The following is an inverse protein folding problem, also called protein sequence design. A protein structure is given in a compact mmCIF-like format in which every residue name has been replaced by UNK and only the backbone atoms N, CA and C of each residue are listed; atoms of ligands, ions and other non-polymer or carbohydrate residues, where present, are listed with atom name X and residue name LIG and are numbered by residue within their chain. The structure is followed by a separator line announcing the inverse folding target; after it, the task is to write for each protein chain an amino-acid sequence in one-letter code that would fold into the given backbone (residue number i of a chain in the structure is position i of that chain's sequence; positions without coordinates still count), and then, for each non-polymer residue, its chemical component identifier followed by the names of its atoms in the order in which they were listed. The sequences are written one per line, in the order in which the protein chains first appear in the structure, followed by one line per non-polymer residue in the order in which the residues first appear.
data_IF_164507060410
#
_entry.id   IF_164507060410
#
_cell.length_a   1.000
_cell.length_b   1.000
_cell.length_c   1.000
_cell.angle_alpha   90.00
_cell.angle_beta   90.00
_cell.angle_gamma   90.00
#
_symmetry.space_group_name_H-M   'P 1'
#
loop_
_entity.id
_entity.type
_entity.pdbx_description
1 polymer ?
#
# COMPACT_ATOMS: atom_id res chain seq x y z
N UNK A 1 17.53 -5.28 -27.18
CA UNK A 1 17.10 -3.75 -27.26
C UNK A 1 15.70 -4.05 -26.70
N UNK A 2 14.88 -4.56 -27.74
CA UNK A 2 13.40 -5.05 -27.39
C UNK A 2 13.11 -5.47 -25.72
N UNK A 3 13.86 -6.36 -25.78
CA UNK A 3 13.51 -7.03 -24.24
C UNK A 3 13.72 -5.94 -23.04
N UNK A 4 14.87 -4.98 -23.03
CA UNK A 4 14.85 -3.98 -22.07
C UNK A 4 13.61 -2.71 -22.60
N UNK A 5 13.09 -2.21 -23.55
CA UNK A 5 11.56 -1.94 -23.84
C UNK A 5 10.58 -2.66 -23.50
N UNK A 6 10.95 -3.26 -23.73
CA UNK A 6 9.35 -4.72 -22.83
C UNK A 6 9.41 -4.47 -21.17
N UNK A 7 11.04 -4.81 -20.63
CA UNK A 7 11.18 -4.30 -19.05
C UNK A 7 10.83 -3.41 -18.92
N UNK A 8 11.19 -2.41 -19.53
CA UNK A 8 10.27 -0.86 -19.33
C UNK A 8 9.07 -0.34 -19.23
N UNK A 9 8.62 -0.94 -20.36
CA UNK A 9 6.48 -1.15 -20.29
C UNK A 9 6.03 -1.98 -19.55
N UNK A 10 6.99 -2.94 -18.92
CA UNK A 10 6.57 -3.18 -17.90
C UNK A 10 6.39 -2.71 -15.99
N UNK A 11 7.08 -1.99 -16.25
CA UNK A 11 7.70 -1.30 -15.04
C UNK A 11 6.54 -0.13 -14.43
N UNK A 12 5.84 -0.57 -13.49
CA UNK A 12 4.94 0.12 -13.17
C UNK A 12 5.28 1.69 -12.51
N UNK A 13 4.67 2.45 -12.60
CA UNK A 13 5.14 3.92 -12.56
C UNK A 13 4.67 4.32 -10.31
N UNK A 14 5.08 4.47 -9.83
CA UNK A 14 4.68 4.94 -8.52
C UNK A 14 4.34 6.61 -8.36
N UNK A 15 2.76 6.69 -8.16
CA UNK A 15 2.52 8.19 -8.34
C UNK A 15 1.52 8.03 -6.96
N UNK A 16 1.33 9.61 -6.25
CA UNK A 16 0.23 9.61 -5.55
C UNK A 16 -1.35 8.83 -6.01
N UNK A 17 -2.42 8.61 -5.75
CA UNK A 17 -3.74 8.30 -6.61
C UNK A 17 -4.63 9.77 -5.95
N UNK A 18 -5.50 9.72 -7.18
CA UNK A 18 -6.31 11.26 -6.91
C UNK A 18 -8.01 10.20 -7.12
N UNK A 19 -8.69 11.22 -6.87
CA UNK A 19 -10.14 10.79 -6.57
C UNK A 19 -10.75 9.31 -8.02
N UNK A 20 -10.24 10.07 -8.67
CA UNK A 20 -10.55 8.89 -10.09
C UNK A 20 -10.35 7.44 -10.22
N UNK A 21 -9.06 7.30 -9.00
CA UNK A 21 -8.21 5.90 -8.65
C UNK A 21 -9.49 4.82 -8.04
N UNK A 22 -10.34 5.49 -7.28
CA UNK A 22 -10.75 5.28 -5.71
C UNK A 22 -11.48 3.56 -6.15
N UNK A 23 -12.35 3.51 -7.54
CA UNK A 23 -13.17 2.51 -7.91
C UNK A 23 -11.93 1.07 -8.36
N UNK A 24 -10.85 1.75 -9.04
CA UNK A 24 -9.44 0.87 -9.33
C UNK A 24 -9.05 0.49 -7.76
N UNK A 25 -8.81 0.92 -6.92
CA UNK A 25 -8.66 0.66 -5.76
C UNK A 25 -9.37 -0.38 -5.19
N UNK A 26 -10.41 -0.43 -5.17
CA UNK A 26 -11.16 -1.47 -4.62
C UNK A 26 -11.40 -2.50 -5.12
N UNK A 27 -11.11 -2.76 -6.60
CA UNK A 27 -11.00 -3.70 -7.03
C UNK A 27 -9.64 -4.33 -7.43
N UNK A 28 -8.63 -3.69 -7.03
CA UNK A 28 -7.23 -4.09 -6.79
C UNK A 28 -6.95 -4.81 -5.76
N UNK A 29 -7.73 -4.18 -4.35
CA UNK A 29 -8.17 -4.72 -3.04
C UNK A 29 -8.99 -6.25 -2.73
N UNK A 30 -9.77 -6.46 -3.76
CA UNK A 30 -10.12 -7.57 -3.89
C UNK A 30 -9.76 -8.65 -4.67
N UNK A 31 -8.99 -8.31 -6.08
CA UNK A 31 -8.35 -9.15 -6.29
C UNK A 31 -7.11 -9.93 -5.87
N UNK A 32 -6.52 -8.73 -4.88
CA UNK A 32 -5.56 -9.55 -4.41
C UNK A 32 -5.69 -10.31 -3.47
N UNK A 33 -7.09 -10.66 -2.54
CA UNK A 33 -7.52 -11.18 -1.66
C UNK A 33 -6.89 -10.84 -0.20
N UNK A 34 -7.48 -9.44 -0.52
CA UNK A 34 -7.09 -8.55 1.31
C UNK A 34 -8.37 -8.98 1.95
N UNK A 35 -8.01 -9.13 3.28
CA UNK A 35 -9.60 -9.79 4.10
C UNK A 35 -9.95 -7.41 3.91
N UNK A 36 -11.28 -7.96 3.53
CA UNK A 36 -12.24 -6.98 4.03
C UNK A 36 -12.21 -5.92 5.06
N UNK A 37 -12.06 -4.86 5.41
CA UNK A 37 -12.07 -4.23 5.95
C UNK A 37 -13.38 -3.18 6.17
N UNK A 38 -13.45 -2.61 7.25
CA UNK A 38 -14.81 -1.83 7.66
C UNK A 38 -14.95 -0.67 6.72
N UNK A 39 -13.35 -0.25 6.40
CA UNK A 39 -13.40 1.48 5.33
C UNK A 39 -12.58 0.88 4.19
N UNK A 40 -13.45 -0.22 3.71
CA UNK A 40 -12.99 -0.50 2.41
C UNK A 40 -14.28 -0.36 1.13
N UNK A 41 -14.72 0.48 1.16
CA UNK A 41 -16.02 1.21 0.20
C UNK A 41 -15.58 2.67 -0.13
N UNK A 42 -15.82 2.94 -1.44
CA UNK A 42 -15.52 4.32 -2.18
C UNK A 42 -15.95 5.40 -1.60
N UNK A 43 -16.60 5.38 -0.52
CA UNK A 43 -16.80 6.90 0.32
C UNK A 43 -15.64 6.91 1.39
N UNK A 44 -15.09 5.99 1.64
CA UNK A 44 -13.86 5.93 2.56
C UNK A 44 -12.66 6.31 1.88
N UNK A 45 -12.74 5.83 0.80
CA UNK A 45 -11.48 6.12 -0.08
C UNK A 45 -11.35 7.64 -0.58
N UNK A 46 -12.84 7.76 -1.10
CA UNK A 46 -12.93 9.48 -1.31
C UNK A 46 -12.60 10.87 -0.11
N UNK A 47 -12.85 10.53 0.83
CA UNK A 47 -12.85 10.48 2.03
C UNK A 47 -11.62 10.64 2.19
N UNK A 48 -10.79 9.74 2.27
CA UNK A 48 -9.61 9.80 2.95
C UNK A 48 -8.27 10.61 1.57
N UNK A 49 -8.84 10.09 0.11
CA UNK A 49 -8.08 11.00 -0.63
C UNK A 49 -8.56 12.53 -0.64
N UNK A 50 -9.45 13.01 0.24
CA UNK A 50 -9.38 14.35 -0.02
C UNK A 50 -9.24 15.61 1.22
N UNK A 51 -8.88 14.17 2.36
CA UNK A 51 -8.46 14.92 3.55
C UNK A 51 -6.68 14.93 3.44
N UNK A 52 -6.29 14.18 3.07
CA UNK A 52 -5.06 14.10 2.59
C UNK A 52 -4.31 13.43 1.36
N UNK A 53 -4.25 14.37 0.20
CA UNK A 53 -4.09 14.08 -0.87
C UNK A 53 -2.91 13.42 -1.27
N UNK A 54 -1.69 13.16 -0.57
CA UNK A 54 -0.46 12.58 -0.62
C UNK A 54 -0.44 11.04 0.30
N UNK A 55 -1.59 10.77 0.70
CA UNK A 55 -1.56 9.49 1.54
C UNK A 55 -1.78 8.07 0.98
N UNK A 56 -2.47 8.49 -0.40
CA UNK A 56 -2.83 6.93 -1.27
C UNK A 56 -1.55 7.13 -2.01
N UNK A 57 -0.70 5.63 -2.17
CA UNK A 57 0.24 5.64 -3.15
C UNK A 57 -0.58 4.43 -4.03
N UNK A 58 -0.02 4.46 -5.59
CA UNK A 58 -0.03 3.28 -6.40
C UNK A 58 0.75 3.26 -7.30
N UNK A 59 0.79 1.92 -7.78
CA UNK A 59 1.41 1.11 -8.98
C UNK A 59 1.09 1.46 -10.04
N UNK A 60 0.70 2.23 -10.99
CA UNK A 60 0.29 2.67 -11.96
C UNK A 60 1.20 1.51 -13.34
N UNK A 61 0.47 0.76 -14.33
CA UNK A 61 1.23 0.44 -15.38
C UNK A 61 -0.22 0.48 -16.29
N UNK A 62 0.69 2.06 -17.08
CA UNK A 62 -0.24 2.09 -18.36
C UNK A 62 -1.60 2.64 -18.26
N UNK A 63 -1.98 3.36 -16.95
CA UNK A 63 -3.41 3.92 -16.71
C UNK A 63 -4.37 2.12 -15.99
N UNK A 64 -3.43 1.44 -15.73
CA UNK A 64 -3.87 -0.19 -14.29
C UNK A 64 -3.47 0.17 -13.17
N UNK A 65 -3.97 0.58 -12.00
CA UNK A 65 -3.34 0.33 -10.57
C UNK A 65 -3.30 -1.19 -10.68
N UNK A 66 -2.00 -1.27 -10.61
CA UNK A 66 -1.28 -3.06 -10.65
C UNK A 66 -1.02 -2.92 -8.79
N UNK A 67 -0.87 -1.84 -8.12
CA UNK A 67 -0.40 -1.64 -6.39
C UNK A 67 -1.12 -0.75 -5.46
N UNK A 68 -1.04 -1.01 -4.65
CA UNK A 68 -1.15 0.44 -3.76
C UNK A 68 -1.01 0.38 -2.33
N UNK A 69 -0.55 1.16 -1.59
CA UNK A 69 -0.63 1.52 -0.46
C UNK A 69 -0.81 2.75 0.62
N UNK A 70 -1.24 2.53 1.60
CA UNK A 70 -1.58 3.95 2.33
C UNK A 70 -0.85 4.11 3.09
N UNK A 71 -0.34 5.47 3.02
CA UNK A 71 1.18 6.23 4.35
C UNK A 71 0.32 7.50 5.12
N UNK A 72 -0.56 6.85 6.29
CA UNK A 72 -1.29 7.71 6.59
C UNK A 72 -0.47 8.67 7.98
N UNK A 73 -0.62 9.54 8.07
CA UNK A 73 0.39 10.60 8.66
C UNK A 73 -0.90 11.18 9.95
N UNK A 74 -0.26 11.19 11.14
CA UNK A 74 -1.12 11.71 12.38
C UNK A 74 -0.78 12.75 12.60
N UNK A 75 0.47 13.66 12.41
CA UNK A 75 1.19 14.63 12.99
C UNK A 75 2.21 14.24 13.95
N UNK A 76 2.46 12.76 14.06
CA UNK A 76 3.41 12.51 15.30
C UNK A 76 3.96 11.10 14.76
N UNK A 77 2.85 10.14 14.33
CA UNK A 77 3.64 8.48 13.90
C UNK A 77 3.36 8.44 12.62
N UNK A 78 3.52 7.57 11.93
CA UNK A 78 2.95 7.58 10.48
C UNK A 78 2.60 5.66 10.35
N UNK A 79 1.46 5.45 9.79
CA UNK A 79 0.50 4.56 9.68
C UNK A 79 0.62 3.82 8.04
N UNK A 80 0.92 2.57 8.07
CA UNK A 80 0.88 1.62 6.51
C UNK A 80 -0.15 0.87 6.62
N UNK A 81 -1.39 0.92 5.75
CA UNK A 81 -2.37 0.68 5.45
C UNK A 81 -2.44 -0.03 3.71
N UNK A 82 -3.45 -1.36 3.86
CA UNK A 82 -3.09 -1.33 2.48
C UNK A 82 -2.46 -1.89 1.26
N UNK A 83 -1.37 -2.05 1.94
CA UNK A 83 0.21 -2.54 1.18
C UNK A 83 -0.76 -4.12 0.03
N UNK A 84 -0.93 -3.63 -1.32
CA UNK A 84 -1.82 -4.57 -1.74
C UNK A 84 -0.83 -4.96 -3.30
N UNK A 85 -0.44 -5.98 -3.94
CA UNK A 85 -0.35 -5.95 -5.40
C UNK A 85 -0.90 -6.50 -5.92
N UNK A 86 -1.21 -6.79 -7.16
CA UNK A 86 -2.11 -7.46 -8.41
C UNK A 86 -1.57 -8.84 -8.05
N UNK A 87 -2.04 -10.10 -8.44
CA UNK A 87 -1.51 -11.07 -8.47
C UNK A 87 -0.60 -11.42 -9.95
N UNK A 88 -0.67 -10.66 -10.63
CA UNK A 88 0.42 -11.16 -11.82
C UNK A 88 1.02 -10.28 -11.92
N UNK A 89 1.73 -9.33 -10.85
CA UNK A 89 2.51 -8.45 -10.76
C UNK A 89 3.03 -8.68 -9.38
N UNK A 90 3.28 -9.95 -8.47
CA UNK A 90 4.03 -10.36 -7.37
C UNK A 90 5.12 -10.83 -7.96
N UNK A 91 5.92 -10.48 -6.48
CA UNK A 91 7.86 -11.55 -6.91
C UNK A 91 8.65 -10.29 -7.73
N UNK A 92 8.00 -9.18 -8.51
CA UNK A 92 8.89 -8.15 -9.01
C UNK A 92 9.00 -6.84 -8.27
N UNK A 93 9.36 -6.88 -6.83
CA UNK A 93 9.72 -6.34 -5.61
C UNK A 93 8.61 -5.28 -5.97
N UNK A 94 7.45 -5.09 -6.34
CA UNK A 94 6.73 -3.43 -6.43
C UNK A 94 5.97 -3.33 -5.07
N UNK A 95 5.70 -4.47 -4.43
CA UNK A 95 5.43 -4.48 -2.62
C UNK A 95 6.88 -3.38 -2.04
N UNK A 96 7.97 -4.12 -2.13
CA UNK A 96 8.44 -2.93 -1.95
C UNK A 96 9.14 -2.00 -1.80
N UNK A 97 8.86 -1.52 -3.55
CA UNK A 97 9.16 0.11 -4.47
C UNK A 97 7.91 0.85 -3.26
N UNK A 98 6.69 -0.19 -3.22
CA UNK A 98 5.11 1.19 -2.35
C UNK A 98 6.30 1.11 -1.20
N UNK A 99 6.33 0.45 -0.67
CA UNK A 99 6.73 0.54 0.75
C UNK A 99 7.89 1.60 1.36
N UNK A 100 8.89 1.64 -0.04
CA UNK A 100 10.14 2.62 0.03
C UNK A 100 9.64 4.23 0.02
N UNK A 101 8.32 3.99 -1.23
CA UNK A 101 7.52 5.23 -1.19
C UNK A 101 6.75 5.96 0.28
N UNK A 102 5.81 5.01 0.82
CA UNK A 102 5.31 5.49 1.93
C UNK A 102 6.33 6.16 2.48
N UNK A 103 7.65 4.96 3.34
CA UNK A 103 8.57 5.61 4.34
C UNK A 103 9.28 7.07 3.65
N UNK A 104 9.63 7.27 2.94
CA UNK A 104 9.58 8.52 1.68
C UNK A 104 8.73 9.75 1.98
N UNK A 105 7.34 9.41 2.40
CA UNK A 105 6.83 10.35 2.77
C UNK A 105 6.45 10.70 3.60
N UNK A 106 6.11 9.69 4.69
CA UNK A 106 6.48 9.45 5.93
C UNK A 106 7.86 10.10 7.40
N UNK A 107 8.61 10.10 6.11
CA UNK A 107 9.89 10.56 6.54
C UNK A 107 10.11 12.28 6.33
N UNK A 108 9.95 12.96 5.09
CA UNK A 108 9.42 13.93 4.83
C UNK A 108 8.54 14.90 5.82
N UNK A 109 8.04 13.87 6.21
CA UNK A 109 6.13 14.81 6.94
C UNK A 109 6.43 14.71 8.68
N UNK A 110 7.96 13.96 8.76
CA UNK A 110 8.75 14.12 10.11
C UNK A 110 8.47 12.91 10.95
N UNK A 111 7.85 11.95 10.49
CA UNK A 111 7.59 10.70 10.96
C UNK A 111 9.43 10.02 11.44
N UNK A 112 9.36 9.73 12.90
CA UNK A 112 10.09 8.65 13.69
C UNK A 112 10.09 7.35 13.72
N UNK A 113 8.95 6.82 13.49
CA UNK A 113 8.12 5.56 14.28
C UNK A 113 7.20 5.44 13.03
N UNK A 114 7.16 4.41 12.51
CA UNK A 114 6.42 3.48 11.48
C UNK A 114 5.50 2.62 12.29
N UNK A 115 4.03 2.19 12.09
CA UNK A 115 3.68 0.74 12.38
C UNK A 115 2.91 0.61 11.25
N UNK A 116 2.64 -0.87 11.01
CA UNK A 116 1.38 -1.75 10.07
C UNK A 116 1.37 -2.61 10.75
N UNK A 117 -0.19 -2.91 10.74
CA UNK A 117 -0.47 -4.46 11.37
C UNK A 117 -0.76 -4.90 10.02
N UNK A 118 -0.40 -6.58 10.18
CA UNK A 118 -0.65 -7.43 9.19
C UNK A 118 -1.31 -8.62 10.05
N UNK A 119 -2.44 -9.26 9.00
CA UNK A 119 -3.43 -10.00 10.04
C UNK A 119 -2.07 -11.45 10.07
N UNK A 120 -2.12 -12.41 11.27
CA UNK A 120 -1.52 -13.69 11.23
C UNK A 120 -1.38 -14.41 10.40
N UNK A 121 -2.39 -14.84 10.12
CA UNK A 121 -2.72 -15.89 9.69
C UNK A 121 -2.68 -15.99 7.48
N UNK A 122 -2.26 -14.87 7.00
CA UNK A 122 -1.81 -14.03 5.92
C UNK A 122 -0.41 -14.37 5.92
N UNK A 123 0.00 -15.56 5.27
CA UNK A 123 1.09 -16.35 5.36
C UNK A 123 1.92 -15.39 4.05
N UNK A 124 1.17 -14.84 3.32
CA UNK A 124 1.95 -14.36 2.03
C UNK A 124 2.71 -12.92 3.00
N UNK A 125 1.38 -12.18 3.15
CA UNK A 125 1.89 -10.76 3.92
C UNK A 125 2.71 -11.03 5.02
N UNK A 126 2.80 -12.42 5.95
CA UNK A 126 3.85 -12.44 7.01
C UNK A 126 4.78 -12.27 6.83
N UNK A 127 5.10 -13.19 5.15
CA UNK A 127 6.46 -13.72 4.85
C UNK A 127 7.01 -12.47 4.10
N UNK A 128 6.12 -11.61 4.11
CA UNK A 128 6.65 -10.57 2.92
C UNK A 128 7.42 -9.39 3.88
N UNK A 129 6.62 -9.09 4.90
CA UNK A 129 6.70 -7.73 6.39
C UNK A 129 8.53 -8.92 6.76
N UNK A 130 8.54 -10.37 7.51
CA UNK A 130 9.71 -10.48 7.41
C UNK A 130 10.72 -10.35 6.49
N UNK A 131 10.45 -10.16 5.22
CA UNK A 131 11.87 -10.12 4.26
C UNK A 131 12.31 -8.86 4.13
N UNK A 132 11.44 -8.10 5.06
CA UNK A 132 12.05 -6.54 5.41
C UNK A 132 12.67 -6.19 6.28
N UNK A 133 13.04 -4.75 6.55
CA UNK A 133 14.28 -4.27 7.89
C UNK A 133 13.03 -3.75 8.62
N UNK A 134 11.64 -4.42 8.73
CA UNK A 134 11.16 -4.44 9.86
C UNK A 134 11.29 -5.09 10.88
N UNK A 135 10.80 -4.59 11.77
CA UNK A 135 10.77 -5.66 13.38
C UNK A 135 9.24 -6.16 13.25
N UNK A 136 9.04 -7.39 13.76
CA UNK A 136 7.77 -7.68 14.14
C UNK A 136 7.90 -7.67 15.69
N UNK A 137 6.68 -7.20 16.06
CA UNK A 137 6.54 -6.87 17.87
C UNK A 137 5.15 -7.88 17.77
N UNK A 138 5.69 -9.34 18.49
CA UNK A 138 4.52 -10.38 19.01
C UNK A 138 4.00 -9.67 20.13
N UNK A 139 4.10 -8.96 20.97
CA UNK A 139 3.48 -8.82 22.43
C UNK A 139 2.94 -7.70 22.66
N UNK A 140 2.25 -7.35 21.25
CA UNK A 140 1.31 -6.50 21.10
C UNK A 140 -0.08 -6.95 20.85
N UNK A 141 -1.29 -6.25 21.58
CA UNK A 141 -2.38 -6.54 21.37
C UNK A 141 -2.88 -5.71 20.73
N UNK A 142 -4.20 -5.89 19.39
CA UNK A 142 -5.01 -4.56 19.11
C UNK A 142 -6.35 -4.79 19.49
N UNK A 143 -6.86 -3.71 20.21
CA UNK A 143 -8.11 -2.75 20.11
C UNK A 143 -8.43 -2.27 19.20
N UNK A 144 -9.99 -2.81 19.06
CA UNK A 144 -10.62 -1.99 17.65
C UNK A 144 -12.13 -1.60 18.24
N UNK A 145 -12.42 -0.52 17.56
CA UNK A 145 -13.84 -0.20 17.59
C UNK A 145 -14.21 0.57 16.04
N UNK A 146 -15.71 0.25 16.23
CA UNK A 146 -16.27 0.80 14.91
C UNK A 146 -16.68 -0.52 13.69
#
# INVERSE_FOLDING_TARGET
MDAEREERRGAPSIRVAVTQDATALLSLWHDAETEPGHTDDLQSILQLIRYDPGAVIVADLDGRIVGSVIAGWDGWRGSIYRLAVAPLYRRQKLGLRLIRAAESRLARLGAVRLQAIVVENDVRATSFWRSTDWDEQTERVRFVKG
#
